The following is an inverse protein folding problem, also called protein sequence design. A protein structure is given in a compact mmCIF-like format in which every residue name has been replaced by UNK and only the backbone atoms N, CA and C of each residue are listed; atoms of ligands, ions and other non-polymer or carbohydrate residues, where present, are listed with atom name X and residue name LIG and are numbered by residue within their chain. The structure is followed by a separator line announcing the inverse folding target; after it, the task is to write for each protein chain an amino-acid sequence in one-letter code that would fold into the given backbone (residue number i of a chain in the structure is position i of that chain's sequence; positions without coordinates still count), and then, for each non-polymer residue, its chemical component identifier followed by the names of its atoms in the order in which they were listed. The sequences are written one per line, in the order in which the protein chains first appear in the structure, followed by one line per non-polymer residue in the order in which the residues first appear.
data_IF_682811758935
#
_entry.id   IF_682811758935
#
_cell.length_a   1.000
_cell.length_b   1.000
_cell.length_c   1.000
_cell.angle_alpha   90.00
_cell.angle_beta   90.00
_cell.angle_gamma   90.00
#
_symmetry.space_group_name_H-M   'P 1'
#
loop_
_entity.id
_entity.type
_entity.pdbx_description
1 polymer ?
#
# COMPACT_ATOMS: atom_id res chain seq x y z
N UNK A 1 -11.29 -17.65 25.83
CA UNK A 1 -11.91 -17.75 25.05
C UNK A 1 -11.55 -16.21 24.30
N UNK A 2 -11.20 -16.55 22.64
CA UNK A 2 -10.60 -15.32 22.34
C UNK A 2 -11.54 -14.97 21.31
N UNK A 3 -11.96 -13.84 21.19
CA UNK A 3 -12.66 -12.85 20.48
C UNK A 3 -12.01 -12.08 19.27
N UNK A 4 -11.76 -13.43 18.05
CA UNK A 4 -11.23 -13.10 17.23
C UNK A 4 -12.02 -12.34 16.39
N UNK A 5 -12.08 -10.86 16.57
CA UNK A 5 -13.49 -9.77 15.89
C UNK A 5 -13.14 -10.55 14.19
N UNK A 6 -13.63 -11.17 13.78
CA UNK A 6 -13.51 -11.53 12.40
C UNK A 6 -14.05 -9.87 11.31
N UNK A 7 -13.48 -8.40 11.69
CA UNK A 7 -13.56 -7.75 10.59
C UNK A 7 -13.39 -7.89 9.64
N UNK A 8 -14.63 -8.40 9.16
CA UNK A 8 -15.22 -8.95 7.65
C UNK A 8 -15.30 -7.46 6.83
N UNK A 9 -13.34 -7.39 6.58
CA UNK A 9 -13.31 -6.52 5.84
C UNK A 9 -13.58 -6.05 4.52
N UNK A 10 -14.91 -5.69 3.74
CA UNK A 10 -14.95 -5.65 2.41
C UNK A 10 -14.11 -4.34 1.77
N UNK A 11 -13.02 -4.39 2.55
CA UNK A 11 -12.53 -2.96 1.97
C UNK A 11 -10.74 -3.54 2.26
N UNK A 12 -9.96 -3.81 1.08
CA UNK A 12 -8.46 -4.21 1.27
C UNK A 12 -8.46 -3.34 1.07
N UNK A 13 -6.59 -2.81 1.99
CA UNK A 13 -5.78 -1.32 1.34
C UNK A 13 -4.73 -1.95 0.61
N UNK A 14 -4.49 -0.96 -0.22
CA UNK A 14 -3.21 -1.96 -1.45
C UNK A 14 -2.50 -0.89 -1.71
N UNK A 15 -2.54 0.32 -1.07
CA UNK A 15 -1.43 1.60 -1.00
C UNK A 15 -0.25 1.33 -1.50
N UNK A 16 0.34 1.75 -2.39
CA UNK A 16 1.78 1.53 -3.07
C UNK A 16 2.13 2.35 -1.69
N UNK A 17 3.76 1.78 -1.75
CA UNK A 17 4.59 2.92 -0.89
C UNK A 17 5.65 3.36 -1.36
N UNK A 18 6.33 4.98 -1.61
CA UNK A 18 7.18 5.41 -2.24
C UNK A 18 8.20 5.91 -1.18
N UNK A 19 9.37 6.10 -1.56
CA UNK A 19 10.29 6.32 -0.37
C UNK A 19 10.73 7.29 -1.17
N UNK A 20 10.92 8.84 -0.59
CA UNK A 20 11.32 9.81 -1.00
C UNK A 20 12.86 10.01 -0.44
N UNK A 21 14.12 10.10 -1.13
CA UNK A 21 15.03 10.86 -0.49
C UNK A 21 15.41 12.12 -1.68
N UNK A 22 16.79 12.65 -1.27
CA UNK A 22 16.86 13.43 -2.57
C UNK A 22 17.18 13.29 -4.11
N UNK A 23 16.43 14.57 -4.57
CA UNK A 23 15.85 14.68 -5.81
C UNK A 23 16.04 13.27 -6.99
N UNK A 24 17.18 12.48 -6.35
CA UNK A 24 17.99 11.63 -7.41
C UNK A 24 17.68 9.99 -7.50
N UNK A 25 16.88 9.99 -5.86
CA UNK A 25 16.79 8.19 -5.57
C UNK A 25 15.34 8.44 -4.93
N UNK A 26 14.19 8.79 -5.60
CA UNK A 26 13.12 8.41 -5.04
C UNK A 26 12.66 7.18 -5.45
N UNK A 27 12.05 6.38 -4.94
CA UNK A 27 11.39 5.05 -5.66
C UNK A 27 10.02 4.32 -5.34
N UNK A 28 9.17 4.09 -5.88
CA UNK A 28 8.02 3.36 -5.82
C UNK A 28 7.85 1.86 -5.79
N UNK A 29 6.91 1.54 -4.62
CA UNK A 29 7.47 0.21 -4.45
C UNK A 29 5.63 -0.18 -4.32
N UNK A 30 5.13 -1.35 -4.96
CA UNK A 30 3.69 -1.74 -4.82
C UNK A 30 3.61 -2.31 -3.52
N UNK A 31 2.11 -2.18 -3.09
CA UNK A 31 1.86 -2.82 -1.61
C UNK A 31 2.35 -4.43 -1.44
N UNK A 32 2.31 -4.78 -2.00
CA UNK A 32 2.69 -6.23 -1.95
C UNK A 32 4.72 -6.28 -1.74
N UNK A 33 5.32 -5.45 -2.12
CA UNK A 33 6.08 -4.75 -2.00
C UNK A 33 7.01 -4.07 -0.90
N UNK A 34 5.95 -3.88 0.24
CA UNK A 34 6.22 -3.11 1.22
C UNK A 34 7.76 -2.98 1.92
N UNK A 35 8.03 -4.78 2.06
CA UNK A 35 8.95 -5.29 2.74
C UNK A 35 10.55 -4.53 1.94
N UNK A 36 10.49 -5.03 0.72
CA UNK A 36 11.09 -4.19 -0.21
C UNK A 36 11.40 -2.37 0.04
N UNK A 37 10.53 -1.13 -0.07
CA UNK A 37 10.24 -0.32 0.22
C UNK A 37 11.12 0.19 1.50
N UNK A 38 11.06 -0.76 2.72
CA UNK A 38 11.24 -0.70 4.44
C UNK A 38 13.44 -1.10 4.11
N UNK A 39 13.18 -2.21 3.39
CA UNK A 39 14.60 -2.15 3.11
C UNK A 39 15.42 -1.34 2.33
N UNK A 40 14.98 -0.79 1.80
CA UNK A 40 15.25 0.33 0.23
C UNK A 40 15.57 1.25 1.68
N UNK A 41 14.46 1.96 2.17
CA UNK A 41 14.83 3.45 2.98
C UNK A 41 16.20 3.10 3.89
N UNK A 42 16.17 1.91 4.52
CA UNK A 42 17.23 1.42 5.84
C UNK A 42 18.51 1.54 5.11
N UNK A 43 18.84 1.14 3.56
CA UNK A 43 20.23 1.39 2.76
C UNK A 43 20.32 2.57 2.21
N UNK A 44 19.32 3.91 2.04
CA UNK A 44 19.38 5.01 1.78
C UNK A 44 20.17 5.60 3.28
N UNK A 45 19.58 5.42 4.13
CA UNK A 45 19.79 5.70 5.73
C UNK A 45 21.19 5.22 6.28
N UNK A 46 21.86 4.15 5.75
CA UNK A 46 23.01 3.72 5.81
C UNK A 46 24.12 4.25 4.96
N UNK A 47 23.71 4.90 4.08
CA UNK A 47 24.18 6.09 3.33
C UNK A 47 24.71 7.51 3.90
N UNK A 48 23.69 7.45 5.25
CA UNK A 48 23.39 8.44 5.95
C UNK A 48 23.10 9.70 4.80
N UNK A 49 21.99 9.37 4.50
CA UNK A 49 21.02 10.33 3.57
C UNK A 49 19.38 9.87 4.35
N UNK A 50 18.91 11.60 4.41
CA UNK A 50 17.71 10.91 4.98
C UNK A 50 16.52 10.60 3.79
N UNK A 51 15.78 9.43 3.85
CA UNK A 51 14.73 8.59 3.51
C UNK A 51 13.81 9.08 4.78
N UNK A 52 12.24 9.07 3.35
CA UNK A 52 11.52 8.99 4.32
C UNK A 52 10.46 7.91 3.28
N UNK A 53 9.63 7.16 4.12
CA UNK A 53 8.56 6.09 3.63
C UNK A 53 7.34 7.04 3.65
N UNK A 54 6.74 7.11 2.40
CA UNK A 54 5.34 8.30 1.93
C UNK A 54 4.56 7.02 1.81
N UNK A 55 3.39 6.38 2.19
CA UNK A 55 2.47 5.72 1.49
C UNK A 55 1.75 6.52 0.98
N UNK A 56 1.48 6.05 -0.64
CA UNK A 56 0.88 6.99 -1.65
C UNK A 56 -0.67 7.19 -1.09
N UNK A 57 -1.73 7.88 -1.23
CA UNK A 57 -2.95 7.87 -1.30
C UNK A 57 -3.78 6.89 -1.83
N UNK A 58 -4.05 5.93 -1.41
CA UNK A 58 -5.23 4.40 -1.62
C UNK A 58 -6.00 4.53 -2.90
N UNK A 59 -4.87 3.15 -3.82
CA UNK A 59 -5.39 1.96 -3.95
C UNK A 59 -6.28 1.05 -2.88
N UNK A 60 -7.84 0.84 -3.32
CA UNK A 60 -8.46 -0.24 -2.23
C UNK A 60 -9.34 -0.81 -3.08
N UNK A 61 -9.59 -2.31 -2.54
CA UNK A 61 -10.69 -3.12 -3.63
C UNK A 61 -11.83 -3.40 -2.62
N UNK A 62 -12.91 -3.01 -3.07
CA UNK A 62 -13.92 -3.13 -2.78
C UNK A 62 -14.58 -4.78 -3.22
N UNK A 63 -14.91 -5.65 -2.45
CA UNK A 63 -15.63 -7.08 -2.32
C UNK A 63 -16.66 -6.87 -2.24
N UNK A 64 -17.54 -6.73 -3.03
CA UNK A 64 -19.01 -6.56 -3.17
C UNK A 64 -19.79 -8.27 -2.93
N UNK A 65 -20.53 -8.66 -1.80
CA UNK A 65 -21.20 -10.23 -1.93
C UNK A 65 -22.59 -9.86 -1.95
N UNK A 66 -23.14 -10.30 -2.54
CA UNK A 66 -24.90 -10.33 -2.67
C UNK A 66 -25.72 -12.26 -2.83
N UNK A 67 -26.68 -12.46 -2.40
CA UNK A 67 -26.85 -13.52 -2.32
C UNK A 67 -26.91 -14.08 -3.26
N UNK A 68 -26.89 -15.00 -3.84
CA UNK A 68 -26.92 -15.57 -5.09
C UNK A 68 -26.02 -15.29 -6.24
N UNK A 69 -25.06 -14.08 -5.95
CA UNK A 69 -24.30 -13.11 -7.25
C UNK A 69 -22.96 -14.29 -7.08
N UNK A 70 -21.99 -14.38 -7.75
CA UNK A 70 -21.00 -14.37 -7.54
C UNK A 70 -20.13 -12.81 -7.44
N UNK A 71 -18.91 -12.98 -6.16
CA UNK A 71 -18.44 -12.18 -5.24
C UNK A 71 -17.49 -11.27 -6.47
N UNK A 72 -18.21 -10.03 -6.47
CA UNK A 72 -17.31 -9.50 -7.41
C UNK A 72 -15.85 -8.36 -6.53
N UNK A 73 -15.17 -7.99 -6.91
CA UNK A 73 -13.84 -6.71 -6.56
C UNK A 73 -13.78 -5.67 -7.78
N UNK A 74 -13.83 -4.67 -6.74
CA UNK A 74 -13.53 -3.42 -7.50
C UNK A 74 -12.28 -3.07 -7.41
N UNK A 75 -11.50 -2.48 -7.89
CA UNK A 75 -10.14 -1.75 -7.93
C UNK A 75 -10.51 -0.24 -8.17
N UNK A 76 -10.23 0.57 -6.75
CA UNK A 76 -10.10 1.83 -7.48
C UNK A 76 -8.43 2.39 -7.15
N UNK A 77 -7.89 2.76 -7.77
CA UNK A 77 -7.12 3.29 -8.31
C UNK A 77 -7.21 4.58 -8.28
N UNK A 78 -6.33 5.75 -7.45
CA UNK A 78 -6.49 7.08 -7.59
C UNK A 78 -5.36 7.52 -8.29
N UNK A 79 -5.94 7.98 -9.20
CA UNK A 79 -5.00 8.55 -10.33
C UNK A 79 -4.31 9.89 -10.07
N UNK A 80 -3.48 10.19 -9.56
CA UNK A 80 -2.63 11.30 -9.29
C UNK A 80 -2.70 11.94 -10.87
N UNK A 81 -3.35 13.56 -11.06
CA UNK A 81 -2.92 13.97 -12.26
C UNK A 81 -1.43 15.13 -12.22
N UNK A 82 -0.51 14.73 -13.09
CA UNK A 82 0.51 15.10 -13.02
C UNK A 82 0.61 16.83 -12.93
#
# INVERSE_FOLDING_TARGET
MSIKSAVNLNINNRSPSHVQSQPLLDAQFSFSARHKAHDYRESIQAQGRGAKLIQLETSFLLRLRRKGVKAQALAFDTFKEA
#
